data_IF_237219921399
#
_entry.id   IF_237219921399
#
_cell.length_a   1.000
_cell.length_b   1.000
_cell.length_c   1.000
_cell.angle_alpha   90.00
_cell.angle_beta   90.00
_cell.angle_gamma   90.00
#
_symmetry.space_group_name_H-M   'P 1'
#
loop_
_entity.id
_entity.type
_entity.pdbx_description
1 polymer ?
#
# COMPACT_ATOMS: atom_id res chain seq x y z
N UNK A 1 20.38 31.36 -58.69
CA UNK A 1 19.31 30.68 -58.11
C UNK A 1 19.83 30.85 -56.61
N UNK A 2 19.97 31.85 -55.50
CA UNK A 2 20.97 32.05 -54.21
C UNK A 2 20.42 31.89 -53.37
N UNK A 3 20.42 30.55 -52.60
CA UNK A 3 20.86 30.61 -51.30
C UNK A 3 20.10 30.77 -50.29
N UNK A 4 18.76 30.38 -50.20
CA UNK A 4 17.56 30.12 -48.85
C UNK A 4 17.68 28.70 -48.25
N UNK A 5 18.20 27.35 -48.53
CA UNK A 5 18.15 26.44 -47.65
C UNK A 5 19.11 26.12 -46.29
N UNK A 6 20.31 27.17 -46.62
CA UNK A 6 21.43 27.17 -45.64
C UNK A 6 21.01 27.94 -43.99
N UNK A 7 20.04 28.66 -44.06
CA UNK A 7 19.20 29.16 -43.10
C UNK A 7 18.38 28.57 -42.40
N UNK A 8 17.75 28.36 -43.15
CA UNK A 8 16.53 26.91 -42.90
C UNK A 8 17.04 25.80 -42.42
N UNK A 9 18.00 25.51 -42.83
CA UNK A 9 18.65 24.24 -42.16
C UNK A 9 19.57 24.47 -40.77
N UNK A 10 20.16 25.56 -40.47
CA UNK A 10 20.84 26.40 -39.04
C UNK A 10 19.85 26.31 -38.28
N UNK A 11 18.12 26.58 -38.32
CA UNK A 11 17.37 27.05 -37.45
C UNK A 11 16.16 25.54 -37.52
N UNK A 12 16.64 24.83 -38.32
CA UNK A 12 15.68 23.37 -38.00
C UNK A 12 16.80 22.54 -36.97
N UNK A 13 18.26 22.65 -36.93
CA UNK A 13 18.81 22.07 -36.62
C UNK A 13 18.93 22.47 -34.96
N UNK A 14 18.78 23.88 -35.12
CA UNK A 14 18.76 24.69 -33.34
C UNK A 14 17.07 24.10 -32.71
N UNK A 15 16.43 23.92 -33.73
CA UNK A 15 14.35 23.43 -32.99
C UNK A 15 15.04 22.32 -32.53
N UNK A 16 15.57 21.30 -33.27
CA UNK A 16 15.72 19.97 -32.89
C UNK A 16 16.45 19.91 -31.82
N UNK A 17 17.70 20.20 -31.54
CA UNK A 17 18.71 20.43 -30.35
C UNK A 17 17.99 21.16 -29.53
N UNK A 18 17.14 21.92 -29.41
CA UNK A 18 16.14 22.64 -28.37
C UNK A 18 15.26 21.35 -28.00
N UNK A 19 14.42 20.76 -28.73
CA UNK A 19 13.56 19.84 -28.19
C UNK A 19 14.61 18.27 -27.82
N UNK A 20 15.62 18.22 -27.67
CA UNK A 20 16.44 17.38 -27.27
C UNK A 20 16.84 17.66 -25.81
N UNK A 21 17.53 19.22 -26.13
CA UNK A 21 17.93 19.43 -24.37
C UNK A 21 16.61 19.74 -23.38
N UNK A 22 15.49 20.24 -23.97
CA UNK A 22 14.31 20.37 -23.24
C UNK A 22 13.86 19.00 -22.28
N UNK A 23 14.13 17.64 -23.27
CA UNK A 23 13.45 16.39 -23.26
C UNK A 23 14.26 15.86 -21.94
N UNK A 24 15.83 16.48 -22.13
CA UNK A 24 16.71 15.44 -21.05
C UNK A 24 16.48 16.52 -19.76
N UNK A 25 15.72 17.83 -19.84
CA UNK A 25 15.35 18.61 -18.29
C UNK A 25 14.60 18.12 -18.13
N UNK A 26 13.20 17.78 -18.68
CA UNK A 26 12.24 17.08 -18.07
C UNK A 26 12.25 15.43 -17.09
N UNK A 27 13.47 14.78 -18.05
CA UNK A 27 13.93 13.61 -18.01
C UNK A 27 14.71 13.29 -16.77
N UNK A 28 14.85 14.12 -16.58
CA UNK A 28 16.28 14.78 -15.31
C UNK A 28 15.37 15.22 -14.38
N UNK A 29 14.69 15.95 -14.11
CA UNK A 29 13.18 16.42 -13.09
C UNK A 29 12.77 15.49 -12.71
N UNK A 30 12.02 14.65 -13.69
CA UNK A 30 11.50 13.22 -13.14
C UNK A 30 12.59 11.84 -12.58
N UNK A 31 13.58 11.79 -13.27
CA UNK A 31 14.57 11.01 -12.84
C UNK A 31 15.21 11.12 -11.29
N UNK A 32 15.26 12.32 -10.81
CA UNK A 32 15.39 12.32 -9.58
C UNK A 32 14.73 12.54 -8.43
N UNK A 33 13.25 12.20 -8.97
CA UNK A 33 12.37 11.69 -8.37
C UNK A 33 11.37 12.84 -7.36
N UNK A 34 9.85 13.36 -8.15
CA UNK A 34 8.75 13.86 -6.91
C UNK A 34 9.43 13.48 -5.36
N UNK A 35 10.13 14.33 -4.88
CA UNK A 35 10.13 14.03 -3.14
C UNK A 35 9.67 15.36 -2.85
N UNK A 36 8.19 15.18 -3.09
CA UNK A 36 7.55 16.26 -2.12
C UNK A 36 7.33 15.67 -0.95
N UNK A 37 8.43 16.28 0.08
CA UNK A 37 7.81 15.75 1.39
C UNK A 37 8.26 15.08 2.23
N UNK A 38 10.13 14.73 2.28
CA UNK A 38 10.72 14.06 2.93
C UNK A 38 11.52 14.82 3.98
N UNK A 39 10.23 15.49 5.46
CA UNK A 39 11.03 15.68 6.53
C UNK A 39 12.00 14.73 7.13
N UNK A 40 13.12 14.46 7.18
CA UNK A 40 13.96 13.50 7.61
C UNK A 40 13.11 12.48 9.13
N UNK A 41 13.24 11.06 9.29
CA UNK A 41 13.54 10.58 10.20
C UNK A 41 14.63 9.81 10.35
N UNK A 42 15.45 10.35 10.98
CA UNK A 42 17.03 9.55 11.35
C UNK A 42 16.55 8.39 11.63
N UNK A 43 17.68 8.13 10.77
CA UNK A 43 18.22 6.43 9.96
C UNK A 43 17.83 5.31 12.37
N UNK A 44 16.87 5.15 12.05
CA UNK A 44 16.78 3.80 12.98
C UNK A 44 16.50 2.73 12.67
N UNK A 45 18.24 1.64 12.96
CA UNK A 45 17.95 0.46 12.27
C UNK A 45 17.32 -0.49 13.11
N UNK A 46 16.19 -0.95 11.95
CA UNK A 46 15.42 -2.05 11.94
C UNK A 46 15.98 -3.53 11.57
N UNK A 47 15.98 -4.35 12.71
CA UNK A 47 16.13 -5.41 12.46
C UNK A 47 15.13 -6.15 10.83
N UNK A 48 15.73 -6.88 10.09
CA UNK A 48 14.93 -7.67 8.96
C UNK A 48 13.88 -8.20 9.58
N UNK A 49 12.52 -7.95 9.71
CA UNK A 49 11.26 -8.80 9.98
C UNK A 49 10.74 -9.10 9.15
N UNK A 50 10.62 -10.40 8.35
CA UNK A 50 9.88 -10.66 6.93
C UNK A 50 8.39 -10.59 6.81
N UNK A 51 8.46 -9.06 6.00
CA UNK A 51 7.28 -8.64 5.97
C UNK A 51 6.32 -9.87 4.99
N UNK A 52 5.59 -10.78 5.66
CA UNK A 52 4.32 -11.98 4.88
C UNK A 52 3.43 -11.45 4.10
N UNK A 53 3.59 -10.69 3.02
CA UNK A 53 1.62 -10.94 2.94
C UNK A 53 1.31 -12.14 2.35
N UNK A 54 -0.17 -12.62 2.67
CA UNK A 54 -0.58 -13.56 2.15
C UNK A 54 -2.18 -13.19 1.63
N UNK A 55 -1.97 -13.88 0.43
CA UNK A 55 -3.40 -13.03 -0.51
C UNK A 55 -4.57 -14.14 0.63
N UNK A 56 -5.53 -13.23 0.66
CA UNK A 56 -6.96 -13.90 1.05
C UNK A 56 -7.38 -15.17 0.00
N UNK A 57 -7.96 -16.35 0.22
CA UNK A 57 -8.06 -17.44 -0.75
C UNK A 57 -9.50 -17.18 -0.43
N UNK A 58 -10.05 -17.12 -1.85
CA UNK A 58 -11.35 -17.05 -1.30
C UNK A 58 -12.10 -18.32 -1.18
N UNK A 59 -13.68 -18.41 -0.30
CA UNK A 59 -14.07 -19.14 0.66
C UNK A 59 -14.58 -20.38 -0.64
N UNK A 60 -13.44 -21.67 -0.43
CA UNK A 60 -14.33 -22.95 -1.61
C UNK A 60 -14.87 -23.61 -1.00
N UNK A 61 -16.19 -23.80 -0.86
CA UNK A 61 -17.33 -24.26 -0.48
C UNK A 61 -17.33 -25.71 -1.46
N UNK A 62 -17.17 -26.75 -1.31
CA UNK A 62 -16.97 -28.21 -1.67
C UNK A 62 -16.13 -29.22 -1.71
N UNK A 63 -16.78 -30.38 -1.26
CA UNK A 63 -15.87 -31.45 -0.86
C UNK A 63 -15.02 -31.60 0.53
N UNK A 64 -15.31 -32.25 1.60
CA UNK A 64 -14.88 -32.95 2.36
C UNK A 64 -13.77 -33.88 2.57
N UNK A 65 -12.39 -33.48 2.66
CA UNK A 65 -11.52 -34.34 2.34
C UNK A 65 -10.74 -34.24 4.07
N UNK A 66 -11.08 -35.57 4.92
CA UNK A 66 -10.62 -35.45 6.34
C UNK A 66 -8.56 -34.92 6.11
N UNK A 67 -8.50 -34.85 7.12
CA UNK A 67 -7.51 -34.75 8.18
C UNK A 67 -6.32 -33.31 7.25
N UNK A 68 -6.67 -32.28 7.51
CA UNK A 68 -5.96 -31.42 8.62
C UNK A 68 -6.22 -30.34 8.88
N UNK A 69 -7.60 -30.06 9.49
CA UNK A 69 -7.77 -28.77 10.32
C UNK A 69 -7.05 -28.45 11.30
N UNK A 70 -5.68 -27.57 10.83
CA UNK A 70 -5.41 -27.01 12.02
C UNK A 70 -5.64 -25.73 12.54
N UNK A 71 -6.36 -26.06 13.63
CA UNK A 71 -7.38 -25.08 14.33
C UNK A 71 -6.21 -23.68 14.01
N UNK A 72 -7.06 -23.04 13.11
CA UNK A 72 -6.58 -21.79 13.16
C UNK A 72 -6.50 -21.12 14.90
N UNK A 73 -5.91 -21.09 15.44
CA UNK A 73 -5.53 -20.50 16.64
C UNK A 73 -6.65 -18.47 16.69
N UNK A 74 -7.31 -18.53 17.06
CA UNK A 74 -8.17 -17.16 17.12
C UNK A 74 -7.09 -16.10 16.29
N UNK A 75 -7.38 -16.19 15.52
CA UNK A 75 -6.42 -15.17 15.18
C UNK A 75 -6.95 -13.55 15.21
N UNK A 76 -6.06 -13.05 16.12
CA UNK A 76 -6.61 -11.74 16.76
C UNK A 76 -6.76 -10.85 15.75
N UNK A 77 -7.96 -10.97 14.61
CA UNK A 77 -8.39 -9.78 13.72
C UNK A 77 -8.75 -8.78 14.02
N UNK A 78 -7.77 -7.57 13.14
CA UNK A 78 -8.01 -6.36 13.38
C UNK A 78 -8.07 -5.89 11.55
N UNK A 79 -9.45 -5.12 11.86
CA UNK A 79 -10.41 -4.66 11.07
C UNK A 79 -10.07 -3.18 10.86
N UNK A 80 -9.25 -2.48 9.90
CA UNK A 80 -9.10 -0.87 9.68
C UNK A 80 -10.14 -0.74 8.87
N UNK A 81 -11.14 0.29 8.98
CA UNK A 81 -12.53 0.82 8.20
C UNK A 81 -12.11 2.20 8.49
N UNK A 82 -12.77 3.19 7.53
CA UNK A 82 -12.70 4.71 7.73
C UNK A 82 -11.99 5.71 8.89
N UNK A 83 -10.92 5.01 9.28
CA UNK A 83 -10.19 5.61 10.22
C UNK A 83 -10.55 4.82 11.69
N UNK A 84 -11.16 3.96 11.84
CA UNK A 84 -11.29 3.35 12.67
C UNK A 84 -10.73 1.85 12.60
N UNK A 85 -10.53 1.03 14.16
CA UNK A 85 -10.02 0.09 14.03
C UNK A 85 -11.50 -0.71 14.73
N UNK A 86 -11.67 -2.04 14.23
CA UNK A 86 -12.76 -2.59 14.64
C UNK A 86 -12.13 -4.05 14.67
N UNK A 87 -12.86 -5.12 15.82
CA UNK A 87 -12.70 -6.11 16.07
C UNK A 87 -13.66 -6.99 15.19
N UNK A 88 -13.87 -8.55 15.40
CA UNK A 88 -14.66 -9.32 14.76
C UNK A 88 -15.96 -9.24 14.63
N UNK A 89 -16.56 -8.55 15.68
CA UNK A 89 -17.62 -8.04 15.82
C UNK A 89 -18.29 -7.27 15.48
N UNK A 90 -17.26 -6.11 14.84
CA UNK A 90 -17.32 -4.72 13.98
C UNK A 90 -17.60 -3.49 15.25
N UNK A 91 -17.15 -4.16 16.35
CA UNK A 91 -16.62 -2.99 17.35
C UNK A 91 -15.68 -2.31 17.58
N UNK A 92 -15.55 -1.17 18.19
CA UNK A 92 -14.35 -0.42 18.34
C UNK A 92 -13.29 -1.19 19.29
N UNK A 93 -12.01 -0.94 18.81
CA UNK A 93 -11.04 -1.96 18.78
C UNK A 93 -10.54 -0.60 19.70
N UNK A 94 -9.71 -0.75 20.75
CA UNK A 94 -8.79 0.15 21.49
C UNK A 94 -7.09 -0.22 21.38
N UNK A 95 -6.43 0.54 20.69
CA UNK A 95 -5.11 -0.05 20.96
C UNK A 95 -4.10 -0.62 21.83
N UNK A 96 -4.56 -0.51 23.24
CA UNK A 96 -4.25 -1.26 24.04
C UNK A 96 -4.53 -3.05 24.18
N UNK A 97 -5.32 -3.52 23.65
CA UNK A 97 -6.52 -4.79 23.70
C UNK A 97 -5.47 -4.96 22.63
N UNK A 98 -5.20 -4.30 21.51
CA UNK A 98 -4.23 -4.58 20.14
C UNK A 98 -3.18 -4.98 20.01
N UNK A 99 -1.93 -4.10 21.14
CA UNK A 99 -0.95 -4.35 21.73
C UNK A 99 -0.65 -5.42 22.65
N UNK A 100 -1.82 -6.23 23.16
CA UNK A 100 -1.69 -7.74 23.92
C UNK A 100 -1.75 -8.54 22.86
N UNK A 101 -1.75 -8.52 21.50
CA UNK A 101 -2.32 -9.50 20.31
C UNK A 101 -0.61 -10.62 20.17
N UNK A 102 -0.43 -11.52 20.43
CA UNK A 102 0.67 -12.17 19.94
C UNK A 102 0.61 -12.22 18.51
N UNK A 103 -0.15 -12.60 17.67
CA UNK A 103 -0.15 -12.37 15.93
C UNK A 103 -1.58 -11.68 15.65
N UNK A 104 -1.58 -10.60 15.49
CA UNK A 104 -2.60 -9.76 14.87
C UNK A 104 -2.50 -9.88 13.81
N UNK A 105 -3.79 -9.78 13.30
CA UNK A 105 -4.23 -9.98 11.59
C UNK A 105 -4.86 -8.42 10.90
N UNK A 106 -3.75 -7.95 10.39
CA UNK A 106 -4.37 -6.37 9.97
C UNK A 106 -5.51 -6.73 8.77
N UNK A 107 -6.42 -6.35 8.78
CA UNK A 107 -7.61 -6.48 7.68
C UNK A 107 -7.28 -5.19 6.96
N UNK A 108 -7.05 -4.71 5.76
CA UNK A 108 -7.33 -2.96 4.87
C UNK A 108 -8.33 -3.32 4.15
N UNK A 109 -9.06 -2.28 3.66
CA UNK A 109 -9.95 -2.21 2.27
C UNK A 109 -8.92 -2.55 0.99
N UNK A 110 -8.93 -3.13 -0.11
CA UNK A 110 -8.55 -3.36 -1.18
C UNK A 110 -8.56 -2.00 -1.66
N UNK A 111 -8.93 -0.81 -1.58
CA UNK A 111 -8.63 0.42 -1.81
C UNK A 111 -7.74 1.32 -1.29
N UNK A 112 -7.24 1.18 -0.38
CA UNK A 112 -6.60 1.79 0.22
C UNK A 112 -4.29 1.65 -0.29
N UNK A 113 -3.85 2.35 -0.33
CA UNK A 113 -2.53 2.88 -1.17
C UNK A 113 -2.01 2.22 0.19
N UNK A 114 -0.73 1.77 -0.77
CA UNK A 114 0.50 0.88 0.29
C UNK A 114 0.68 2.00 1.29
N UNK A 115 0.70 3.34 0.60
CA UNK A 115 1.82 4.36 1.92
C UNK A 115 0.61 4.78 3.10
N UNK A 116 -0.73 5.04 2.75
CA UNK A 116 -1.20 4.82 4.07
C UNK A 116 -1.36 3.02 4.67
N UNK A 117 -1.42 2.19 3.83
CA UNK A 117 -1.36 0.69 4.98
C UNK A 117 0.20 0.71 5.55
N UNK A 118 1.35 1.14 5.19
CA UNK A 118 2.23 1.75 6.13
C UNK A 118 2.17 2.55 7.04
N UNK A 119 1.40 3.68 6.95
CA UNK A 119 0.82 4.49 8.22
C UNK A 119 -0.07 3.98 9.45
N UNK A 120 -1.11 2.92 8.82
CA UNK A 120 -2.03 2.10 9.51
C UNK A 120 -1.18 1.05 10.64
N UNK A 121 -0.12 0.65 9.79
CA UNK A 121 0.98 -0.69 10.61
C UNK A 121 1.68 0.58 11.42
N UNK A 122 2.23 1.74 11.25
CA UNK A 122 3.41 2.44 12.14
C UNK A 122 1.99 3.03 13.20
N UNK A 123 1.13 3.23 13.12
CA UNK A 123 -0.03 3.64 14.47
C UNK A 123 0.38 2.47 15.43
N UNK A 124 -0.30 1.31 15.12
CA UNK A 124 -0.16 0.63 15.80
C UNK A 124 1.24 -0.44 16.52
N UNK A 125 2.23 0.51 15.28
CA UNK A 125 3.57 -0.74 16.01
C UNK A 125 3.49 -2.00 16.57
N UNK A 126 2.46 -2.73 16.11
CA UNK A 126 2.44 -3.87 16.63
C UNK A 126 3.52 -5.20 15.80
N UNK A 127 3.72 -5.84 16.61
CA UNK A 127 4.86 -7.28 16.38
C UNK A 127 4.11 -8.15 15.88
N UNK A 128 4.92 -8.75 14.71
CA UNK A 128 4.52 -9.83 14.17
C UNK A 128 2.71 -9.70 13.05
N UNK A 129 3.03 -8.19 12.83
CA UNK A 129 1.56 -8.00 11.91
C UNK A 129 1.50 -8.72 10.87
N UNK A 130 0.36 -9.21 10.35
CA UNK A 130 0.14 -10.22 9.00
C UNK A 130 -0.51 -9.11 8.65
N UNK A 131 -0.86 -8.88 7.43
CA UNK A 131 -1.45 -7.56 6.73
C UNK A 131 -2.56 -8.42 5.65
N UNK A 132 -3.96 -8.47 5.48
CA UNK A 132 -4.65 -9.15 4.76
C UNK A 132 -6.03 -8.47 3.77
N UNK A 133 -6.55 -8.60 2.83
CA UNK A 133 -7.31 -7.41 2.23
C UNK A 133 -8.76 -7.85 2.82
N UNK A 134 -9.76 -6.56 2.98
CA UNK A 134 -11.20 -7.02 3.08
C UNK A 134 -11.78 -7.87 1.77
N UNK A 135 -12.23 -8.67 2.16
CA UNK A 135 -13.49 -9.32 0.70
C UNK A 135 -14.64 -8.21 0.74
N UNK A 136 -15.01 -7.99 -0.24
CA UNK A 136 -16.60 -7.80 -0.24
C UNK A 136 -17.66 -8.05 0.52
N UNK A 137 -17.43 -9.17 1.03
CA UNK A 137 -18.49 -9.25 1.87
C UNK A 137 -18.04 -8.91 3.37
N UNK A 138 -17.06 -8.56 3.64
CA UNK A 138 -16.51 -8.05 4.79
C UNK A 138 -16.94 -6.54 5.17
N UNK A 139 -16.79 -5.88 3.44
CA UNK A 139 -17.13 -4.64 2.87
C UNK A 139 -18.37 -4.02 3.29
N UNK A 140 -19.13 -5.35 2.56
CA UNK A 140 -20.78 -5.06 2.74
C UNK A 140 -21.49 -5.53 4.07
N UNK A 141 -20.92 -6.25 5.03
CA UNK A 141 -21.21 -6.61 6.07
C UNK A 141 -20.90 -5.37 7.56
N UNK A 142 -19.50 -4.78 6.99
CA UNK A 142 -19.42 -3.17 7.75
C UNK A 142 -20.41 -2.31 6.89
N UNK A 143 -20.30 -2.15 6.02
CA UNK A 143 -21.54 -0.88 5.80
C UNK A 143 -22.73 -1.16 6.29
N UNK A 144 -23.57 -2.45 6.15
CA UNK A 144 -24.35 -2.91 6.70
C UNK A 144 -24.90 -2.79 8.26
N UNK A 145 -23.38 -2.57 9.02
CA UNK A 145 -23.78 -2.22 10.95
C UNK A 145 -23.50 -0.76 10.98
N UNK A 146 -22.92 0.47 9.90
CA UNK A 146 -22.72 1.33 9.93
C UNK A 146 -24.06 2.09 9.94
N UNK A 147 -25.34 1.54 9.20
CA UNK A 147 -26.40 2.15 8.89
C UNK A 147 -27.80 2.35 10.24
#
# INVERSE_FOLDING_TARGET
MTGNDSGNAMTEIALALAMAFFAIMILTMVSMGGQAGATTPTKAKLPADDLHLVPSSEHQTGTQVANDARAVAPRQLIIFSEGRFLDEQLQPLETAVMAAMAQPVLAVPPNLSLAEVMAVKGRLALANLTITTLTQAWLDAIKEHAK
#
